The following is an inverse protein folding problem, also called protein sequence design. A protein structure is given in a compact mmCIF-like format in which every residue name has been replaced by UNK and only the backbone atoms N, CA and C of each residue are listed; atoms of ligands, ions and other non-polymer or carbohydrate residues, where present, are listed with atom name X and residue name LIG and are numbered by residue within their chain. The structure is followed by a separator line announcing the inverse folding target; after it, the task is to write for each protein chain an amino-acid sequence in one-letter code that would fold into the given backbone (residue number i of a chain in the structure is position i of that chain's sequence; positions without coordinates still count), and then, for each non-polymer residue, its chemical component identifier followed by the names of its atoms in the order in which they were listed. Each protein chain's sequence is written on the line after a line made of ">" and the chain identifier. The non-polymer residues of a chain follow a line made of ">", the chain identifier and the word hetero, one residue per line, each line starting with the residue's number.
data_IF_644070708729
#
_entry.id   IF_644070708729
#
_cell.length_a   1.000
_cell.length_b   1.000
_cell.length_c   1.000
_cell.angle_alpha   90.00
_cell.angle_beta   90.00
_cell.angle_gamma   90.00
#
_symmetry.space_group_name_H-M   'P 1'
#
loop_
_entity.id
_entity.type
_entity.pdbx_description
1 polymer ?
#
# COMPACT_ATOMS: atom_id res chain seq x y z
N UNK A 1 -30.84 6.20 -3.80
CA UNK A 1 -30.05 5.99 -2.81
C UNK A 1 -28.70 6.66 -2.24
N UNK A 2 -28.94 7.75 -1.94
CA UNK A 2 -27.28 8.44 -1.88
C UNK A 2 -26.49 7.40 -1.04
N UNK A 3 -25.08 6.94 -1.39
CA UNK A 3 -24.54 6.09 -0.77
C UNK A 3 -23.49 7.06 0.21
N UNK A 4 -23.60 6.97 1.51
CA UNK A 4 -23.44 7.57 2.64
C UNK A 4 -21.57 7.10 2.32
N UNK A 5 -20.67 8.14 2.13
CA UNK A 5 -19.27 8.21 1.62
C UNK A 5 -18.67 7.05 3.08
N UNK A 6 -18.20 6.10 2.47
CA UNK A 6 -17.09 5.44 3.67
C UNK A 6 -15.79 6.08 3.82
N UNK A 7 -15.82 5.60 4.74
CA UNK A 7 -13.96 6.12 5.87
C UNK A 7 -13.24 5.83 5.08
N UNK A 8 -13.42 4.41 3.24
CA UNK A 8 -12.57 3.94 3.10
C UNK A 8 -12.92 4.38 1.37
N UNK A 9 -11.83 5.13 0.97
CA UNK A 9 -11.93 6.05 -0.52
C UNK A 9 -11.67 4.66 -1.16
N UNK A 10 -11.10 3.76 -1.15
CA UNK A 10 -10.85 2.22 -1.95
C UNK A 10 -11.73 1.47 -2.48
N UNK A 11 -12.61 1.58 -1.27
CA UNK A 11 -13.88 0.26 -0.52
C UNK A 11 -14.72 1.00 -1.94
N UNK A 12 -15.15 2.79 -1.70
CA UNK A 12 -16.23 2.90 -2.50
C UNK A 12 -16.04 3.40 -4.12
N UNK A 13 -14.24 3.03 -4.55
CA UNK A 13 -14.04 3.25 -5.77
C UNK A 13 -14.37 1.57 -6.47
N UNK A 14 -13.97 0.53 -5.64
CA UNK A 14 -14.13 -0.80 -5.74
C UNK A 14 -15.93 -0.93 -6.21
N UNK A 15 -16.42 -0.07 -5.22
CA UNK A 15 -17.80 -0.34 -5.36
C UNK A 15 -18.87 0.28 -6.92
N UNK A 16 -17.99 1.18 -6.86
CA UNK A 16 -19.45 1.89 -7.88
C UNK A 16 -18.18 2.14 -9.06
N UNK A 17 -17.31 1.55 -9.20
CA UNK A 17 -16.38 1.44 -10.61
C UNK A 17 -16.02 3.32 -11.34
N UNK A 18 -15.89 3.07 -12.52
CA UNK A 18 -15.31 4.41 -12.43
C UNK A 18 -15.62 5.59 -13.26
N UNK A 19 -17.10 5.05 -12.72
CA UNK A 19 -18.24 6.43 -13.16
C UNK A 19 -18.27 7.97 -12.28
N UNK A 20 -17.50 7.63 -11.35
CA UNK A 20 -17.06 9.09 -10.58
C UNK A 20 -15.78 9.36 -10.34
N UNK A 21 -15.06 8.21 -10.07
CA UNK A 21 -13.55 9.00 -9.73
C UNK A 21 -12.91 7.89 -10.82
N UNK A 22 -12.50 8.27 -11.84
CA UNK A 22 -11.41 7.60 -12.52
C UNK A 22 -9.97 7.21 -12.12
N UNK A 23 -9.72 8.03 -11.13
CA UNK A 23 -8.50 7.73 -10.48
C UNK A 23 -8.52 7.69 -8.60
N UNK A 24 -7.59 7.40 -8.66
CA UNK A 24 -8.09 6.94 -6.97
C UNK A 24 -6.24 6.78 -6.27
N UNK A 25 -5.73 7.17 -5.25
CA UNK A 25 -4.71 7.57 -4.54
C UNK A 25 -5.19 6.50 -3.68
N UNK A 26 -3.96 5.04 -3.12
CA UNK A 26 -4.00 4.21 -2.54
C UNK A 26 -2.82 3.25 -2.30
N UNK A 27 -2.55 2.68 -1.26
CA UNK A 27 -1.27 1.66 -1.39
C UNK A 27 -1.28 0.87 -1.87
N UNK A 28 -0.33 0.04 -2.80
CA UNK A 28 0.27 -0.44 -3.49
C UNK A 28 -0.40 -2.55 -2.61
N UNK A 29 -0.52 -2.41 -1.59
CA UNK A 29 -1.18 -3.65 -0.74
C UNK A 29 -2.18 -3.29 -0.07
N UNK A 30 -2.89 -2.64 -0.61
CA UNK A 30 -4.62 -2.63 -0.28
C UNK A 30 -5.17 -3.21 -2.04
N UNK A 31 -4.51 -2.90 -2.70
CA UNK A 31 -5.06 -3.17 -3.82
C UNK A 31 -4.62 -4.41 -4.75
N UNK A 32 -3.60 -5.12 -4.00
CA UNK A 32 -3.48 -6.40 -4.20
C UNK A 32 -3.95 -7.23 -3.25
N UNK A 33 -4.04 -7.25 -1.96
CA UNK A 33 -4.55 -7.61 -1.20
C UNK A 33 -6.28 -7.88 -1.39
N UNK A 34 -6.84 -6.61 -2.16
CA UNK A 34 -8.04 -7.12 -2.90
C UNK A 34 -8.34 -8.19 -3.78
N UNK A 35 -7.24 -7.83 -4.94
CA UNK A 35 -6.99 -8.73 -6.32
C UNK A 35 -6.61 -9.98 -6.03
N UNK A 36 -6.18 -10.46 -4.35
CA UNK A 36 -5.81 -11.49 -4.14
C UNK A 36 -6.97 -12.63 -3.99
N UNK A 37 -7.42 -11.65 -2.24
CA UNK A 37 -8.90 -12.02 -2.27
C UNK A 37 -10.41 -11.94 -2.86
N UNK A 38 -10.18 -11.11 -4.48
CA UNK A 38 -11.17 -11.23 -4.77
C UNK A 38 -11.03 -11.06 -6.87
N UNK A 39 -10.67 -12.67 -6.93
CA UNK A 39 -10.12 -12.75 -8.52
C UNK A 39 -10.59 -12.13 -9.75
N UNK A 40 -12.05 -12.79 -8.93
CA UNK A 40 -13.42 -12.45 -10.22
C UNK A 40 -13.89 -11.05 -10.43
N UNK A 41 -13.21 -10.47 -9.54
CA UNK A 41 -13.59 -8.54 -9.02
C UNK A 41 -12.31 -7.71 -9.90
N UNK A 42 -11.26 -8.40 -10.44
CA UNK A 42 -10.18 -7.85 -11.32
C UNK A 42 -10.61 -7.94 -12.59
N UNK A 43 -11.05 -6.49 -12.76
CA UNK A 43 -11.73 -5.77 -14.28
C UNK A 43 -10.20 -5.81 -14.78
N UNK A 44 -10.67 -5.81 -16.09
CA UNK A 44 -8.99 -5.60 -17.35
C UNK A 44 -8.60 -4.26 -17.13
N UNK A 45 -9.92 -3.39 -17.03
CA UNK A 45 -9.68 -2.05 -17.19
C UNK A 45 -9.32 -1.29 -16.18
N UNK A 46 -9.11 -1.66 -15.27
CA UNK A 46 -8.21 -1.11 -13.82
C UNK A 46 -6.56 -1.50 -14.14
N UNK A 47 -6.09 -0.08 -13.48
CA UNK A 47 -4.30 -0.32 -13.47
C UNK A 47 -3.86 0.08 -12.64
N UNK A 48 -2.76 -0.40 -11.85
CA UNK A 48 -2.32 -0.06 -10.52
C UNK A 48 -1.03 1.04 -11.72
N UNK A 49 -0.39 2.54 -11.13
CA UNK A 49 0.25 3.45 -11.78
C UNK A 49 1.17 3.74 -10.49
N UNK A 50 2.33 3.43 -10.55
CA UNK A 50 3.76 4.55 -9.96
C UNK A 50 3.79 5.75 -10.21
N UNK A 51 3.95 6.74 -9.23
CA UNK A 51 4.20 8.12 -9.88
C UNK A 51 5.69 8.00 -9.53
N UNK A 52 6.19 8.77 -10.52
CA UNK A 52 7.50 9.21 -10.36
C UNK A 52 7.87 10.34 -10.21
N UNK A 53 8.36 11.01 -9.01
CA UNK A 53 8.92 10.05 -8.14
C UNK A 53 8.06 9.53 -7.57
N UNK A 54 8.09 8.51 -6.22
CA UNK A 54 7.41 7.86 -5.45
C UNK A 54 7.82 7.80 -4.29
N UNK A 55 7.06 7.14 -3.13
CA UNK A 55 7.38 7.03 -1.95
C UNK A 55 7.25 5.72 -1.33
N UNK A 56 7.77 5.28 -0.29
CA UNK A 56 7.55 4.30 0.44
C UNK A 56 6.91 4.34 1.25
N UNK A 57 5.84 3.44 1.90
CA UNK A 57 4.93 3.86 3.03
C UNK A 57 5.62 2.90 3.98
N UNK A 58 7.26 3.14 4.82
CA UNK A 58 8.12 1.91 5.61
C UNK A 58 7.30 1.64 6.78
N UNK A 59 7.07 0.57 7.44
CA UNK A 59 6.70 -0.06 8.47
C UNK A 59 7.59 0.02 9.41
N UNK A 60 8.09 0.60 10.10
CA UNK A 60 9.75 0.43 11.18
C UNK A 60 9.43 0.00 12.55
N UNK A 61 9.63 -0.80 12.96
CA UNK A 61 9.94 -1.72 14.42
C UNK A 61 11.42 -1.27 15.06
N UNK A 62 11.02 -0.37 16.07
CA UNK A 62 11.96 -0.02 16.93
C UNK A 62 11.97 -0.72 18.12
N UNK A 63 13.09 -1.49 18.33
CA UNK A 63 13.05 -2.34 19.48
C UNK A 63 13.94 -1.28 20.99
N UNK A 64 12.86 -1.65 22.17
CA UNK A 64 13.40 -0.75 23.12
C UNK A 64 13.54 -1.48 24.00
N UNK A 65 13.44 -2.84 23.86
CA UNK A 65 13.67 -4.17 25.28
C UNK A 65 14.42 -5.43 24.28
N UNK A 66 15.19 -6.43 24.77
CA UNK A 66 15.47 -7.28 24.40
C UNK A 66 13.98 -8.54 23.68
N UNK A 67 12.99 -8.04 24.63
CA UNK A 67 11.86 -8.83 23.83
C UNK A 67 11.32 -8.27 22.70
N UNK A 68 11.65 -6.81 22.48
CA UNK A 68 11.34 -6.54 21.30
C UNK A 68 12.28 -6.58 20.05
N UNK A 69 13.79 -6.84 20.21
CA UNK A 69 14.82 -7.22 19.65
C UNK A 69 14.44 -8.74 18.69
N UNK A 70 14.55 -9.60 19.70
CA UNK A 70 13.62 -10.92 19.48
C UNK A 70 12.16 -11.22 18.64
N UNK A 71 11.35 -10.13 18.79
CA UNK A 71 9.82 -9.80 18.01
C UNK A 71 10.64 -9.14 16.49
N UNK A 72 11.59 -8.56 16.87
CA UNK A 72 11.72 -7.70 15.83
C UNK A 72 12.73 -8.73 14.65
N UNK A 73 13.71 -9.78 15.07
CA UNK A 73 14.52 -11.00 14.25
C UNK A 73 13.39 -12.12 13.69
N UNK A 74 11.94 -12.14 14.95
CA UNK A 74 10.55 -13.25 13.96
C UNK A 74 10.33 -13.00 13.10
N UNK A 75 9.87 -11.23 13.23
CA UNK A 75 9.22 -10.45 12.05
C UNK A 75 9.98 -10.70 10.64
N UNK A 76 11.28 -10.48 10.58
CA UNK A 76 11.88 -10.39 9.52
C UNK A 76 12.46 -11.63 8.99
N UNK A 77 12.97 -13.15 9.78
CA UNK A 77 12.97 -14.50 9.78
C UNK A 77 12.29 -15.52 9.43
N UNK A 78 11.02 -15.02 9.84
CA UNK A 78 9.59 -16.24 9.78
C UNK A 78 9.26 -16.67 8.49
N UNK A 79 9.16 -17.74 8.02
CA UNK A 79 8.27 -17.65 6.63
C UNK A 79 7.23 -17.88 6.69
N UNK A 80 6.93 -18.21 7.37
CA UNK A 80 5.51 -18.10 7.66
C UNK A 80 4.43 -16.69 7.97
N UNK A 81 5.26 -15.76 8.62
CA UNK A 81 4.78 -14.40 8.56
C UNK A 81 5.01 -13.55 7.16
N UNK A 82 6.64 -14.14 6.74
CA UNK A 82 6.47 -13.35 5.91
C UNK A 82 5.62 -13.89 4.27
N UNK A 83 4.97 -15.07 4.42
CA UNK A 83 3.65 -15.43 3.57
C UNK A 83 2.54 -14.69 3.58
N UNK A 84 2.31 -14.31 5.03
CA UNK A 84 1.08 -13.57 5.32
C UNK A 84 1.24 -12.56 4.89
N UNK A 85 2.43 -11.33 5.39
CA UNK A 85 2.26 -10.11 4.61
C UNK A 85 2.32 -9.93 2.91
N UNK A 86 2.69 -11.24 2.47
CA UNK A 86 2.51 -10.90 0.79
C UNK A 86 1.38 -11.13 0.68
N UNK A 87 0.14 -12.16 1.53
CA UNK A 87 -1.07 -12.51 1.06
C UNK A 87 -2.00 -11.10 1.81
N UNK A 88 -1.41 -10.01 2.27
CA UNK A 88 -1.70 -8.69 2.72
C UNK A 88 -0.94 -7.57 1.64
N UNK A 89 -0.70 -8.30 0.61
CA UNK A 89 -0.40 -7.52 0.00
C UNK A 89 1.29 -6.88 0.02
N UNK A 90 2.08 -6.97 0.96
CA UNK A 90 2.77 -6.03 1.62
C UNK A 90 4.10 -6.71 1.13
N UNK A 91 4.90 -5.68 0.89
CA UNK A 91 6.33 -5.77 0.18
C UNK A 91 7.34 -6.42 1.39
N UNK A 92 8.12 -7.53 1.87
CA UNK A 92 8.87 -7.79 2.65
C UNK A 92 10.59 -6.92 2.59
N UNK A 93 11.13 -7.00 3.58
CA UNK A 93 12.46 -5.88 3.19
C UNK A 93 13.18 -6.87 2.36
N UNK A 94 13.90 -6.47 1.57
CA UNK A 94 15.19 -7.12 0.69
C UNK A 94 14.30 -8.66 -0.28
N UNK A 95 13.38 -8.56 -0.05
CA UNK A 95 12.74 -9.83 -1.34
C UNK A 95 11.82 -9.21 -1.72
N UNK A 96 12.04 -9.80 -3.29
CA UNK A 96 11.46 -9.95 -4.59
C UNK A 96 10.27 -10.97 -4.52
N UNK A 97 10.08 -11.46 -3.98
CA UNK A 97 9.19 -12.79 -4.29
C UNK A 97 7.80 -12.37 -3.48
N UNK A 98 7.32 -11.68 -3.18
CA UNK A 98 6.00 -10.57 -3.02
C UNK A 98 5.70 -11.01 -4.68
N UNK A 99 6.30 -9.97 -5.41
CA UNK A 99 5.88 -9.56 -6.45
C UNK A 99 5.82 -11.10 -7.42
N UNK A 100 6.44 -12.13 -7.63
CA UNK A 100 6.91 -12.92 -8.13
C UNK A 100 5.59 -14.28 -7.94
N UNK A 101 5.17 -14.10 -6.59
CA UNK A 101 3.86 -15.11 -6.35
C UNK A 101 2.57 -14.19 -6.18
N UNK A 102 2.59 -12.96 -6.96
CA UNK A 102 1.22 -12.49 -7.26
C UNK A 102 1.30 -12.35 -8.38
N UNK A 103 2.13 -12.18 -9.65
CA UNK A 103 2.64 -12.62 -10.35
C UNK A 103 2.01 -13.79 -11.18
N UNK A 104 2.16 -15.19 -10.43
CA UNK A 104 1.73 -16.29 -10.47
C UNK A 104 0.50 -16.01 -10.70
N UNK A 105 -0.26 -15.45 -9.93
CA UNK A 105 -1.88 -14.96 -9.24
C UNK A 105 -2.01 -14.27 -10.51
N UNK A 106 -1.61 -13.83 -11.34
CA UNK A 106 -1.96 -12.49 -12.68
C UNK A 106 -2.08 -11.31 -12.17
N UNK A 107 -1.30 -10.63 -10.71
CA UNK A 107 -1.16 -9.58 -10.33
C UNK A 107 0.14 -9.24 -11.08
N UNK A 108 0.37 -8.16 -11.97
CA UNK A 108 1.56 -7.83 -12.38
C UNK A 108 1.81 -6.84 -11.57
N UNK A 109 2.83 -6.54 -11.15
CA UNK A 109 3.46 -5.21 -10.38
C UNK A 109 5.21 -5.50 -10.86
N UNK A 110 5.95 -4.04 -10.65
CA UNK A 110 7.12 -4.01 -10.91
C UNK A 110 7.81 -4.62 -9.60
N UNK A 111 8.82 -5.25 -10.04
CA UNK A 111 9.69 -6.17 -8.92
C UNK A 111 10.74 -4.80 -7.85
N UNK A 112 10.82 -3.87 -8.66
CA UNK A 112 11.32 -3.05 -7.86
C UNK A 112 10.84 -1.85 -8.63
N UNK A 113 10.90 -0.63 -7.28
CA UNK A 113 10.66 0.78 -7.56
C UNK A 113 11.68 1.67 -7.54
N UNK A 114 11.65 2.31 -9.05
CA UNK A 114 12.80 2.97 -9.03
C UNK A 114 12.47 4.66 -9.05
N UNK A 115 13.09 5.56 -9.31
CA UNK A 115 13.04 6.64 -8.47
C UNK A 115 12.13 6.98 -7.08
N UNK A 116 12.41 6.35 -5.87
CA UNK A 116 11.93 6.28 -4.69
C UNK A 116 12.65 7.32 -4.15
N UNK A 117 12.17 8.55 -3.65
CA UNK A 117 12.19 9.73 -2.54
C UNK A 117 11.76 9.51 -1.10
N UNK A 118 12.77 9.87 0.12
CA UNK A 118 11.92 10.58 0.96
C UNK A 118 11.08 11.14 1.67
N UNK A 119 10.31 10.65 2.47
CA UNK A 119 9.62 11.69 2.73
C UNK A 119 9.64 13.18 2.89
N UNK A 120 8.67 14.56 2.69
CA UNK A 120 9.50 15.98 3.33
C UNK A 120 9.53 15.40 4.51
N UNK A 121 10.78 16.42 5.09
CA UNK A 121 10.95 16.65 6.71
C UNK A 121 9.59 16.97 7.42
N UNK A 122 9.71 16.57 8.25
CA UNK A 122 8.58 16.94 9.80
C UNK A 122 8.39 18.47 9.11
N UNK A 123 9.21 19.31 9.04
CA UNK A 123 8.70 21.33 9.70
C UNK A 123 7.85 21.13 8.02
N UNK A 124 8.33 20.82 6.84
CA UNK A 124 7.33 20.62 6.23
C UNK A 124 6.24 20.00 5.58
N UNK A 125 5.72 18.97 6.18
CA UNK A 125 4.40 18.10 6.64
C UNK A 125 3.91 19.25 7.64
N UNK A 126 4.45 19.79 8.55
CA UNK A 126 3.69 20.35 9.20
C UNK A 126 2.91 21.96 8.84
N UNK A 127 4.18 22.27 7.47
CA UNK A 127 3.87 23.67 6.93
C UNK A 127 2.43 23.30 5.87
N UNK A 128 2.50 21.95 5.22
CA UNK A 128 1.66 21.55 4.60
C UNK A 128 0.16 21.47 4.91
N UNK A 129 0.41 20.70 5.96
CA UNK A 129 -0.59 20.25 6.91
C UNK A 129 -1.44 21.83 7.45
N UNK A 130 -0.66 22.95 8.03
CA UNK A 130 -1.43 24.03 8.23
C UNK A 130 -1.84 24.83 6.94
N UNK A 131 -1.19 24.98 5.96
CA UNK A 131 -1.49 25.29 4.73
C UNK A 131 -3.18 24.73 4.18
N UNK A 132 -2.87 23.32 4.24
CA UNK A 132 -4.57 23.19 4.09
C UNK A 132 -5.48 22.86 4.83
N UNK A 133 -5.58 23.07 6.52
CA UNK A 133 -6.15 23.51 7.32
C UNK A 133 -7.04 24.84 6.90
N UNK A 134 -5.77 25.54 6.85
CA UNK A 134 -6.39 27.13 6.46
C UNK A 134 -7.21 27.48 5.92
N UNK A 135 -6.56 26.62 4.14
CA UNK A 135 -7.85 26.89 3.06
C UNK A 135 -9.08 26.07 2.90
N UNK A 136 -8.81 25.08 3.77
CA UNK A 136 -10.28 23.92 3.58
C UNK A 136 -11.26 24.33 4.74
N UNK A 137 -11.16 25.60 5.87
CA UNK A 137 -11.71 26.02 6.69
C UNK A 137 -12.83 26.63 6.25
#
# INVERSE_FOLDING_TARGET
>A
MAHAPSDSPLEDYLALGMGKTPLLFAYESQLVEFWLRHPDRRKGDMVMIYPRPTVYSKHVLVPYTPAGERLGGVLESDPALRALAHEYGFRTGGDVHGPEEWARQGITVPDTLDDVIDPPSQEWQERLIQAIETRFK
#
